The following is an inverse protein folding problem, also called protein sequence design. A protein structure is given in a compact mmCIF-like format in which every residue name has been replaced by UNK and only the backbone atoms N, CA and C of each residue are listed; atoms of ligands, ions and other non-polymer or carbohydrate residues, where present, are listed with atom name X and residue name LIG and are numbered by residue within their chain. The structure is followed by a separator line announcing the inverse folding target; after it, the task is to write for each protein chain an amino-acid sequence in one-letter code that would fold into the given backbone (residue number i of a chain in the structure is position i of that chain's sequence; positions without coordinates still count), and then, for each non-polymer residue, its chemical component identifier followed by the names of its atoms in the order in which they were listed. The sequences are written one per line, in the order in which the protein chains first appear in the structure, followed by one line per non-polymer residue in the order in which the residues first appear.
data_IF_829694428566
#
_entry.id   IF_829694428566
#
_cell.length_a   1.000
_cell.length_b   1.000
_cell.length_c   1.000
_cell.angle_alpha   90.00
_cell.angle_beta   90.00
_cell.angle_gamma   90.00
#
_symmetry.space_group_name_H-M   'P 1'
#
loop_
_entity.id
_entity.type
_entity.pdbx_description
1 polymer ?
#
# COMPACT_ATOMS: atom_id res chain seq x y z
N UNK A 1 -38.14 -17.09 -22.89
CA UNK A 1 -36.85 -17.56 -22.58
C UNK A 1 -36.17 -16.91 -21.13
N UNK A 2 -35.87 -17.43 -19.58
CA UNK A 2 -35.26 -15.86 -18.55
C UNK A 2 -34.20 -15.41 -19.99
N UNK A 3 -34.42 -13.87 -19.56
CA UNK A 3 -33.42 -13.12 -20.16
C UNK A 3 -31.90 -13.65 -19.92
N UNK A 4 -31.21 -13.80 -20.86
CA UNK A 4 -29.94 -14.41 -20.96
C UNK A 4 -29.32 -12.89 -19.91
N UNK A 5 -28.10 -13.04 -19.57
CA UNK A 5 -27.37 -12.10 -18.58
C UNK A 5 -26.59 -11.70 -19.31
N UNK A 6 -26.64 -10.05 -19.38
CA UNK A 6 -25.67 -9.21 -20.05
C UNK A 6 -24.20 -9.73 -20.38
N UNK A 7 -23.47 -10.03 -18.62
CA UNK A 7 -21.85 -10.92 -19.24
C UNK A 7 -21.82 -12.25 -19.76
N UNK A 8 -22.75 -13.12 -19.79
CA UNK A 8 -22.82 -13.89 -20.87
C UNK A 8 -22.89 -13.65 -21.95
N UNK A 9 -23.19 -12.36 -22.77
CA UNK A 9 -24.07 -12.58 -24.74
C UNK A 9 -22.23 -11.93 -24.67
N UNK A 10 -21.66 -11.12 -23.51
CA UNK A 10 -20.24 -10.36 -23.78
C UNK A 10 -19.07 -11.50 -23.72
N UNK A 11 -19.19 -12.44 -23.00
CA UNK A 11 -18.59 -13.86 -23.27
C UNK A 11 -18.34 -14.57 -24.84
N UNK A 12 -19.81 -14.45 -25.46
CA UNK A 12 -19.80 -14.99 -26.46
C UNK A 12 -19.29 -14.55 -27.83
N UNK A 13 -19.23 -12.91 -27.50
CA UNK A 13 -18.82 -12.27 -28.22
C UNK A 13 -17.56 -11.18 -27.30
N UNK A 14 -16.28 -11.35 -27.36
CA UNK A 14 -15.04 -10.98 -27.20
C UNK A 14 -14.88 -9.53 -27.77
N UNK A 15 -15.08 -9.83 -28.71
CA UNK A 15 -14.97 -8.27 -29.91
C UNK A 15 -15.54 -7.19 -28.86
N UNK A 16 -16.64 -7.01 -28.75
CA UNK A 16 -17.48 -6.23 -27.30
C UNK A 16 -16.92 -6.36 -26.09
N UNK A 17 -16.31 -7.17 -25.30
CA UNK A 17 -15.60 -6.93 -23.90
C UNK A 17 -15.02 -5.89 -23.83
N UNK A 18 -14.01 -4.99 -24.81
CA UNK A 18 -12.85 -4.25 -24.87
C UNK A 18 -14.06 -3.08 -24.63
N UNK A 19 -15.18 -2.65 -26.03
CA UNK A 19 -15.58 -1.51 -25.89
C UNK A 19 -16.59 -1.16 -24.88
N UNK A 20 -17.01 -2.85 -24.51
CA UNK A 20 -18.42 -2.67 -22.82
C UNK A 20 -17.68 -1.67 -21.85
N UNK A 21 -16.34 -2.26 -21.82
CA UNK A 21 -15.72 -1.89 -20.70
C UNK A 21 -15.26 -0.58 -21.07
N UNK A 22 -15.06 0.02 -21.94
CA UNK A 22 -14.27 1.55 -22.15
C UNK A 22 -15.49 2.12 -22.37
N UNK A 23 -16.97 1.77 -22.79
CA UNK A 23 -18.35 2.87 -22.78
C UNK A 23 -18.83 2.70 -21.42
N UNK A 24 -19.01 1.36 -20.86
CA UNK A 24 -20.35 1.25 -19.76
C UNK A 24 -19.03 1.64 -18.33
N UNK A 25 -17.98 0.85 -18.13
CA UNK A 25 -17.61 0.49 -17.29
C UNK A 25 -16.63 1.88 -16.54
N UNK A 26 -16.97 3.45 -17.76
CA UNK A 26 -16.03 4.38 -17.23
C UNK A 26 -17.02 5.28 -15.75
N UNK A 27 -15.79 5.42 -14.76
CA UNK A 27 -16.00 6.06 -13.66
C UNK A 27 -16.75 7.65 -14.35
N UNK A 28 -17.78 7.79 -13.75
CA UNK A 28 -18.42 9.29 -13.60
C UNK A 28 -17.51 9.92 -12.47
N UNK A 29 -17.07 11.88 -13.18
CA UNK A 29 -16.47 12.45 -12.46
C UNK A 29 -16.92 12.35 -11.15
N UNK A 30 -18.66 12.41 -10.63
CA UNK A 30 -19.20 12.85 -9.44
C UNK A 30 -18.95 11.21 -8.10
N UNK A 31 -18.76 10.00 -8.98
CA UNK A 31 -18.40 8.83 -8.52
C UNK A 31 -17.17 9.06 -7.41
N UNK A 32 -16.06 9.21 -8.79
CA UNK A 32 -15.09 9.67 -8.01
C UNK A 32 -14.47 10.26 -6.91
N UNK A 33 -15.27 11.45 -7.49
CA UNK A 33 -15.40 12.36 -6.11
C UNK A 33 -16.12 12.13 -4.35
N UNK A 34 -16.83 11.65 -4.74
CA UNK A 34 -17.69 11.16 -3.54
C UNK A 34 -17.50 9.61 -3.27
N UNK A 35 -16.59 9.14 -3.77
CA UNK A 35 -16.57 7.36 -3.19
C UNK A 35 -15.02 7.34 -3.52
N UNK A 36 -14.19 8.29 -4.49
CA UNK A 36 -12.77 7.78 -4.44
C UNK A 36 -12.56 6.34 -5.39
N UNK A 37 -13.70 6.61 -6.08
CA UNK A 37 -13.01 5.44 -7.21
C UNK A 37 -12.19 5.49 -8.41
N UNK A 38 -11.42 4.70 -8.69
CA UNK A 38 -10.56 4.61 -9.73
C UNK A 38 -10.60 3.85 -10.88
N UNK A 39 -11.06 4.15 -11.55
CA UNK A 39 -11.26 2.78 -13.09
C UNK A 39 -9.55 2.69 -13.09
N UNK A 40 -9.79 0.96 -13.51
CA UNK A 40 -9.06 -0.16 -13.70
C UNK A 40 -8.79 -0.39 -15.20
N UNK A 41 -8.08 -0.17 -15.40
CA UNK A 41 -7.90 -0.76 -17.38
C UNK A 41 -7.51 -1.85 -17.26
N UNK A 42 -8.68 -2.44 -18.16
CA UNK A 42 -8.57 -4.02 -18.39
C UNK A 42 -6.99 -4.63 -18.59
N UNK A 43 -5.80 -4.00 -19.31
CA UNK A 43 -4.73 -4.46 -19.28
C UNK A 43 -3.71 -4.50 -17.63
N UNK A 44 -4.05 -3.83 -17.12
CA UNK A 44 -3.59 -3.71 -15.35
C UNK A 44 -3.84 -4.96 -14.84
N UNK A 45 -5.65 -5.17 -15.31
CA UNK A 45 -6.10 -6.55 -14.60
C UNK A 45 -5.47 -7.84 -14.93
N UNK A 46 -5.46 -7.77 -16.65
CA UNK A 46 -5.03 -9.04 -17.28
C UNK A 46 -3.47 -9.28 -16.84
N UNK A 47 -2.96 -8.25 -16.99
CA UNK A 47 -1.01 -7.79 -16.55
C UNK A 47 -1.28 -9.02 -14.91
N UNK A 48 -2.04 -8.51 -14.06
CA UNK A 48 -2.20 -8.90 -12.84
C UNK A 48 -2.25 -10.15 -12.30
N UNK A 49 -3.77 -10.59 -13.05
CA UNK A 49 -3.84 -11.81 -13.01
C UNK A 49 -3.61 -13.01 -13.52
N UNK A 50 -2.87 -12.99 -14.47
CA UNK A 50 -1.87 -13.60 -15.60
C UNK A 50 -0.49 -13.95 -14.62
N UNK A 51 -0.65 -13.50 -13.59
CA UNK A 51 0.49 -14.06 -12.85
C UNK A 51 0.37 -15.14 -11.54
N UNK A 52 -1.22 -15.44 -11.61
CA UNK A 52 -2.09 -16.00 -10.81
C UNK A 52 -1.93 -17.89 -11.90
N UNK A 53 -1.32 -18.67 -10.61
CA UNK A 53 -1.13 -20.25 -11.42
C UNK A 53 -2.62 -20.34 -12.14
N UNK A 54 -2.02 -21.57 -13.24
CA UNK A 54 -3.17 -21.74 -13.67
C UNK A 54 -4.45 -22.51 -13.61
N UNK A 55 -4.19 -23.30 -11.90
CA UNK A 55 -5.43 -24.20 -11.26
C UNK A 55 -6.05 -23.28 -11.39
N UNK A 56 -5.94 -22.44 -10.68
CA UNK A 56 -6.72 -21.14 -9.99
C UNK A 56 -8.46 -21.12 -10.77
N UNK A 57 -8.60 -21.10 -12.38
CA UNK A 57 -8.69 -20.89 -13.33
C UNK A 57 -9.85 -22.22 -13.51
N UNK A 58 -9.05 -23.52 -13.04
CA UNK A 58 -10.22 -24.71 -13.54
C UNK A 58 -10.64 -25.38 -12.27
N UNK A 59 -10.63 -25.09 -11.09
CA UNK A 59 -11.05 -25.30 -9.90
C UNK A 59 -12.41 -24.95 -9.49
N UNK A 60 -13.58 -25.55 -9.63
CA UNK A 60 -14.66 -25.08 -9.47
C UNK A 60 -15.37 -25.15 -8.57
N UNK A 61 -14.67 -25.36 -7.01
CA UNK A 61 -14.48 -25.16 -5.74
C UNK A 61 -14.21 -23.95 -4.82
N UNK A 62 -13.26 -23.22 -5.69
CA UNK A 62 -12.71 -21.58 -5.76
C UNK A 62 -13.94 -20.68 -5.46
N UNK A 63 -13.37 -19.51 -4.45
CA UNK A 63 -14.22 -18.65 -4.04
C UNK A 63 -13.39 -17.29 -4.42
N UNK A 64 -13.91 -16.38 -5.47
CA UNK A 64 -13.34 -14.79 -5.31
C UNK A 64 -14.11 -13.97 -4.98
N UNK A 65 -13.80 -13.18 -4.46
CA UNK A 65 -14.22 -11.76 -3.86
C UNK A 65 -13.41 -10.73 -4.50
N UNK A 66 -13.98 -9.75 -4.77
CA UNK A 66 -14.02 -8.38 -4.43
C UNK A 66 -14.58 -7.21 -4.00
N UNK A 67 -13.72 -7.22 -3.24
CA UNK A 67 -14.67 -6.09 -1.30
C UNK A 67 -14.64 -4.65 -2.08
N UNK A 68 -14.75 -4.46 -2.96
CA UNK A 68 -15.04 -3.01 -3.57
C UNK A 68 -15.30 -2.54 -5.08
N UNK A 69 -16.01 -3.27 -5.51
CA UNK A 69 -16.11 -3.87 -6.48
C UNK A 69 -16.51 -2.63 -7.61
N UNK A 70 -17.04 -1.33 -7.28
CA UNK A 70 -16.90 -0.79 -8.30
C UNK A 70 -18.92 -1.33 -9.05
N UNK A 71 -18.08 -0.99 -10.48
CA UNK A 71 -19.16 -1.63 -11.63
C UNK A 71 -18.37 -3.20 -11.85
N UNK A 72 -17.84 -3.92 -11.09
CA UNK A 72 -17.07 -4.79 -11.55
C UNK A 72 -16.02 -5.23 -12.61
N UNK A 73 -15.46 -4.19 -12.81
CA UNK A 73 -14.39 -4.77 -13.75
C UNK A 73 -13.51 -5.43 -13.96
N UNK A 74 -12.75 -6.48 -12.41
CA UNK A 74 -11.74 -7.31 -11.89
C UNK A 74 -13.04 -8.52 -12.25
N UNK A 75 -14.37 -8.53 -12.08
CA UNK A 75 -14.84 -10.00 -11.96
C UNK A 75 -15.78 -10.02 -13.37
N UNK A 76 -15.67 -9.00 -14.34
CA UNK A 76 -16.02 -9.48 -15.80
C UNK A 76 -14.56 -10.29 -16.09
N UNK A 77 -13.28 -9.82 -15.72
CA UNK A 77 -11.85 -10.72 -16.57
C UNK A 77 -11.94 -12.13 -15.79
N UNK A 78 -12.50 -12.09 -14.48
CA UNK A 78 -12.37 -13.45 -13.86
C UNK A 78 -13.58 -14.26 -14.28
N UNK A 79 -14.58 -13.98 -14.35
CA UNK A 79 -15.49 -14.42 -14.95
C UNK A 79 -15.31 -14.83 -16.16
N UNK A 80 -14.74 -14.03 -17.36
CA UNK A 80 -14.62 -14.56 -18.83
C UNK A 80 -13.67 -15.84 -18.59
N UNK A 81 -12.63 -15.61 -17.60
CA UNK A 81 -10.92 -17.02 -17.43
C UNK A 81 -11.77 -17.60 -16.96
N UNK A 82 -12.52 -17.87 -16.06
CA UNK A 82 -13.39 -18.74 -15.24
C UNK A 82 -14.19 -19.81 -16.56
N UNK A 83 -15.06 -18.78 -17.57
CA UNK A 83 -15.82 -19.73 -18.64
C UNK A 83 -15.02 -20.41 -19.53
N UNK A 84 -13.56 -19.89 -19.30
CA UNK A 84 -13.10 -20.56 -20.51
C UNK A 84 -12.24 -22.10 -19.66
N UNK A 85 -11.75 -21.43 -18.22
CA UNK A 85 -11.21 -22.77 -17.52
C UNK A 85 -11.66 -23.96 -17.18
N UNK A 86 -12.94 -23.76 -16.84
CA UNK A 86 -13.93 -24.57 -16.22
C UNK A 86 -14.83 -25.37 -17.23
N UNK A 87 -14.24 -24.96 -18.87
CA UNK A 87 -14.89 -25.69 -19.45
C UNK A 87 -14.73 -27.37 -20.18
N UNK A 88 -14.20 -27.64 -19.23
CA UNK A 88 -13.79 -29.41 -19.81
C UNK A 88 -14.37 -29.63 -18.14
N UNK A 89 -14.64 -29.13 -17.24
CA UNK A 89 -14.96 -29.88 -15.79
C UNK A 89 -16.46 -29.52 -16.11
N UNK A 90 -16.70 -28.38 -16.44
CA UNK A 90 -18.37 -28.15 -16.14
C UNK A 90 -18.67 -28.12 -17.62
N UNK A 91 -18.75 -28.85 -18.53
CA UNK A 91 -19.18 -28.75 -20.02
C UNK A 91 -20.39 -27.90 -20.88
N UNK A 92 -21.43 -28.19 -20.10
CA UNK A 92 -22.80 -27.14 -19.92
C UNK A 92 -22.60 -25.97 -19.52
N UNK A 93 -22.21 -25.13 -20.89
CA UNK A 93 -22.11 -23.42 -20.86
C UNK A 93 -23.39 -22.71 -19.83
N UNK A 94 -24.45 -23.01 -20.14
CA UNK A 94 -25.30 -22.48 -19.08
C UNK A 94 -25.25 -22.67 -17.54
N UNK A 95 -24.90 -24.08 -17.28
CA UNK A 95 -24.82 -24.42 -16.02
C UNK A 95 -23.66 -23.87 -15.76
N UNK A 96 -22.26 -23.78 -16.33
CA UNK A 96 -21.12 -23.21 -16.13
C UNK A 96 -21.54 -21.81 -15.33
N UNK A 97 -21.88 -21.04 -16.67
CA UNK A 97 -22.34 -20.12 -16.06
C UNK A 97 -23.31 -19.43 -15.14
N UNK A 98 -24.26 -20.21 -14.60
CA UNK A 98 -25.23 -20.38 -13.22
C UNK A 98 -24.22 -20.28 -11.88
N UNK A 99 -22.91 -21.66 -12.24
CA UNK A 99 -22.36 -21.58 -10.76
C UNK A 99 -21.33 -20.78 -10.72
N UNK A 100 -20.96 -19.85 -11.67
CA UNK A 100 -19.72 -18.93 -11.84
C UNK A 100 -19.94 -17.66 -11.15
N UNK A 101 -21.38 -17.44 -11.54
CA UNK A 101 -21.85 -16.01 -11.00
C UNK A 101 -22.90 -16.31 -9.29
N UNK A 102 -22.96 -17.58 -9.60
CA UNK A 102 -23.90 -17.63 -7.75
C UNK A 102 -23.32 -17.56 -6.89
N UNK A 103 -21.89 -18.99 -7.76
CA UNK A 103 -21.25 -19.56 -5.91
C UNK A 103 -19.65 -19.35 -6.18
N UNK A 104 -18.83 -19.03 -7.27
CA UNK A 104 -17.95 -18.36 -7.21
C UNK A 104 -17.45 -17.13 -7.14
N UNK A 105 -18.56 -16.23 -7.60
CA UNK A 105 -17.89 -14.83 -7.34
C UNK A 105 -18.68 -14.12 -6.56
N UNK A 106 -17.96 -13.08 -5.95
CA UNK A 106 -18.97 -12.49 -4.99
C UNK A 106 -18.02 -11.03 -4.66
N UNK A 107 -19.31 -10.35 -4.62
CA UNK A 107 -19.09 -8.88 -5.18
C UNK A 107 -19.43 -7.94 -3.80
N UNK A 108 -18.38 -7.12 -3.65
CA UNK A 108 -19.32 -6.32 -2.07
C UNK A 108 -19.11 -4.84 -2.37
N UNK A 109 -20.26 -4.01 -2.23
CA UNK A 109 -20.15 -2.34 -3.45
C UNK A 109 -20.69 -1.95 -1.90
N UNK A 110 -20.59 -0.34 -1.82
CA UNK A 110 -20.90 0.54 -0.72
C UNK A 110 -22.21 1.25 -1.45
N UNK A 111 -21.77 2.11 -2.53
CA UNK A 111 -22.43 2.42 -4.00
C UNK A 111 -23.74 2.14 -4.09
N UNK A 112 -24.83 2.30 -3.89
CA UNK A 112 -25.97 1.50 -4.52
C UNK A 112 -26.57 1.28 -5.78
N UNK A 113 -25.93 2.53 -6.58
CA UNK A 113 -26.02 2.71 -8.17
C UNK A 113 -24.95 1.89 -8.88
N UNK A 114 -23.55 1.81 -8.36
CA UNK A 114 -22.40 0.92 -8.97
C UNK A 114 -23.86 -0.42 -8.25
N UNK A 115 -23.77 -1.06 -7.38
CA UNK A 115 -24.52 -2.40 -7.13
C UNK A 115 -25.51 -2.59 -8.32
N UNK A 116 -26.37 -1.63 -8.85
CA UNK A 116 -27.61 -2.02 -10.27
C UNK A 116 -27.47 -2.22 -10.96
N UNK A 117 -26.05 -1.11 -11.29
CA UNK A 117 -25.16 -1.58 -12.68
C UNK A 117 -24.60 -2.82 -12.84
N UNK A 118 -24.03 -3.50 -11.89
CA UNK A 118 -23.17 -4.77 -11.26
C UNK A 118 -24.36 -5.82 -11.75
N UNK A 119 -25.91 -5.36 -11.52
CA UNK A 119 -26.85 -6.61 -11.70
C UNK A 119 -27.51 -6.43 -13.07
N UNK A 120 -27.52 -5.51 -13.47
CA UNK A 120 -27.85 -4.99 -15.09
C UNK A 120 -26.80 -6.18 -16.05
N UNK A 121 -24.98 -6.29 -15.35
CA UNK A 121 -24.20 -6.99 -15.99
C UNK A 121 -24.43 -8.30 -15.94
N UNK A 122 -23.99 -8.67 -14.23
CA UNK A 122 -23.91 -10.13 -14.31
C UNK A 122 -25.44 -10.69 -14.01
N UNK A 123 -26.47 -9.90 -14.20
CA UNK A 123 -27.70 -10.15 -13.88
C UNK A 123 -28.30 -10.74 -12.51
N UNK A 124 -29.36 -10.57 -12.00
CA UNK A 124 -30.32 -11.07 -10.52
C UNK A 124 -29.49 -12.23 -9.73
N UNK A 125 -29.21 -12.97 -10.33
CA UNK A 125 -28.67 -13.92 -9.63
C UNK A 125 -27.47 -13.89 -8.69
N UNK A 126 -26.63 -13.30 -9.25
CA UNK A 126 -25.16 -12.85 -9.21
C UNK A 126 -25.11 -12.39 -7.91
N UNK A 127 -24.30 -13.08 -6.88
CA UNK A 127 -23.75 -12.68 -5.55
C UNK A 127 -22.96 -11.56 -5.64
N UNK A 128 -23.66 -10.57 -5.93
CA UNK A 128 -23.38 -8.72 -5.43
C UNK A 128 -24.27 -8.63 -3.54
N UNK A 129 -23.25 -7.84 -2.91
CA UNK A 129 -23.62 -7.46 -2.06
C UNK A 129 -23.39 -6.11 -2.00
N UNK A 130 -25.09 -4.83 -1.04
CA UNK A 130 -24.55 -3.62 -0.85
C UNK A 130 -24.20 -3.15 0.34
N UNK A 131 -22.94 -3.34 0.81
CA UNK A 131 -22.13 -3.12 1.85
C UNK A 131 -21.03 -2.71 1.72
N UNK A 132 -20.88 -2.38 3.09
CA UNK A 132 -19.50 -1.40 3.67
C UNK A 132 -18.58 -2.63 4.02
N UNK A 133 -17.99 -3.40 3.17
CA UNK A 133 -16.66 -4.41 3.69
C UNK A 133 -15.97 -4.05 4.86
N UNK A 134 -15.55 -2.78 4.98
CA UNK A 134 -15.08 -2.07 6.31
C UNK A 134 -15.50 -2.36 7.62
N UNK A 135 -16.87 -2.41 7.77
CA UNK A 135 -17.77 -2.36 8.53
C UNK A 135 -17.59 -2.60 9.95
N UNK A 136 -16.94 -2.40 11.04
CA UNK A 136 -17.21 -3.54 12.29
C UNK A 136 -18.04 -4.39 13.08
N UNK A 137 -18.23 -5.03 13.64
CA UNK A 137 -19.54 -5.37 14.50
C UNK A 137 -19.30 -7.43 14.35
N UNK A 138 -19.59 -7.64 15.30
CA UNK A 138 -19.76 -9.61 15.54
C UNK A 138 -20.73 -10.05 13.83
N UNK A 139 -20.92 -9.16 13.60
CA UNK A 139 -22.04 -9.51 12.01
C UNK A 139 -21.59 -9.09 10.81
N UNK A 140 -20.57 -8.61 11.04
CA UNK A 140 -20.19 -7.95 9.59
C UNK A 140 -19.85 -8.85 8.58
N UNK A 141 -19.69 -9.84 9.13
CA UNK A 141 -19.08 -11.14 8.51
C UNK A 141 -20.48 -11.97 7.61
N UNK A 142 -21.31 -12.14 8.77
CA UNK A 142 -22.54 -12.81 8.72
C UNK A 142 -23.34 -12.30 7.51
N UNK A 143 -23.36 -10.61 7.67
CA UNK A 143 -23.99 -9.69 6.84
C UNK A 143 -23.68 -9.71 5.38
N UNK A 144 -22.53 -9.54 4.82
CA UNK A 144 -21.53 -9.79 3.76
C UNK A 144 -21.74 -10.84 3.70
N UNK A 145 -21.41 -12.12 4.29
CA UNK A 145 -21.21 -13.62 3.65
C UNK A 145 -22.15 -14.49 3.78
N UNK A 146 -22.96 -14.15 5.17
CA UNK A 146 -24.20 -15.34 5.58
C UNK A 146 -23.65 -15.71 6.50
N UNK A 147 -24.56 -16.56 7.20
CA UNK A 147 -24.63 -17.17 8.44
C UNK A 147 -23.46 -18.30 8.48
N UNK A 148 -22.63 -18.96 9.29
CA UNK A 148 -22.31 -19.68 9.40
C UNK A 148 -21.05 -20.49 7.92
N UNK A 149 -20.71 -19.24 7.85
CA UNK A 149 -19.47 -19.20 6.55
C UNK A 149 -18.47 -18.78 7.32
N UNK A 150 -17.12 -19.71 7.30
CA UNK A 150 -16.04 -19.62 7.82
C UNK A 150 -15.35 -18.89 6.32
N UNK A 151 -14.03 -18.84 6.09
CA UNK A 151 -13.42 -18.03 4.99
C UNK A 151 -14.42 -18.10 4.02
N UNK A 152 -14.75 -16.71 3.14
CA UNK A 152 -15.84 -17.15 2.04
C UNK A 152 -14.90 -17.68 0.59
N UNK A 153 -13.71 -16.35 1.23
CA UNK A 153 -12.77 -16.16 -0.15
C UNK A 153 -11.75 -16.87 0.24
N UNK A 154 -11.21 -17.75 -1.67
CA UNK A 154 -10.00 -18.57 -1.72
C UNK A 154 -9.26 -17.32 -2.31
N UNK A 155 -9.68 -16.38 -3.53
CA UNK A 155 -9.02 -15.16 -3.86
C UNK A 155 -9.30 -14.04 -4.16
N UNK A 156 -9.29 -13.12 -3.29
CA UNK A 156 -9.61 -11.70 -3.02
C UNK A 156 -8.25 -10.61 -4.46
N UNK A 157 -9.42 -10.18 -4.68
CA UNK A 157 -9.08 -8.98 -6.10
C UNK A 157 -9.79 -7.92 -5.90
N UNK A 158 -8.91 -6.83 -6.37
CA UNK A 158 -9.35 -5.32 -6.70
C UNK A 158 -8.74 -4.54 -6.17
N UNK A 159 -8.97 -2.97 -6.67
CA UNK A 159 -8.20 -1.53 -6.52
C UNK A 159 -9.16 -1.00 -5.39
N UNK A 160 -8.67 -1.42 -4.12
CA UNK A 160 -10.31 -0.94 -3.17
C UNK A 160 -9.60 0.96 -3.44
N UNK A 161 -10.30 1.14 -2.35
CA UNK A 161 -10.45 3.01 -2.55
C UNK A 161 -9.76 3.46 -1.32
N UNK A 162 -8.38 4.37 -1.84
CA UNK A 162 -7.23 4.69 -1.51
C UNK A 162 -7.65 5.42 0.10
N UNK A 163 -8.54 6.31 0.01
CA UNK A 163 -8.89 7.19 1.01
C UNK A 163 -10.28 7.89 1.35
N UNK A 164 -10.67 7.90 2.57
CA UNK A 164 -12.30 8.22 2.79
C UNK A 164 -12.52 9.45 1.60
N UNK A 165 -13.30 9.93 1.33
CA UNK A 165 -14.05 11.32 0.58
C UNK A 165 -13.60 12.30 1.40
N UNK A 166 -13.03 13.45 1.27
CA UNK A 166 -12.82 14.44 2.05
C UNK A 166 -14.54 14.86 2.04
N UNK A 167 -14.78 15.82 3.05
CA UNK A 167 -16.03 16.61 3.73
C UNK A 167 -15.51 18.04 3.82
N UNK A 168 -16.28 18.38 2.12
CA UNK A 168 -16.44 19.47 1.73
C UNK A 168 -17.43 20.44 2.48
N UNK A 169 -17.82 20.05 3.44
CA UNK A 169 -19.64 20.37 4.23
C UNK A 169 -18.27 21.76 5.31
N UNK A 170 -17.28 20.34 6.03
CA UNK A 170 -16.72 21.10 7.28
C UNK A 170 -15.46 21.94 6.85
N UNK A 171 -14.93 23.00 6.85
CA UNK A 171 -13.82 23.12 6.50
C UNK A 171 -12.92 22.79 7.72
N UNK A 172 -12.48 20.92 7.57
CA UNK A 172 -11.42 20.59 8.38
C UNK A 172 -10.30 20.43 7.56
N UNK A 173 -9.43 20.75 8.15
CA UNK A 173 -7.84 21.23 7.58
C UNK A 173 -6.97 19.59 7.95
N UNK A 174 -8.35 18.53 8.02
CA UNK A 174 -8.14 17.01 8.16
C UNK A 174 -8.30 16.04 6.13
N UNK A 175 -7.04 15.86 6.14
CA UNK A 175 -7.00 15.24 4.97
C UNK A 175 -7.98 13.71 5.02
N UNK A 176 -8.18 13.42 4.17
CA UNK A 176 -9.34 11.59 4.09
C UNK A 176 -8.75 11.06 4.92
N UNK A 177 -8.98 9.69 5.68
CA UNK A 177 -8.73 8.89 6.40
C UNK A 177 -8.33 7.94 5.29
N UNK A 178 -6.89 7.18 5.27
CA UNK A 178 -6.49 6.23 4.71
C UNK A 178 -7.49 4.80 4.51
N UNK A 179 -7.91 4.38 3.70
CA UNK A 179 -8.38 3.42 3.55
C UNK A 179 -7.77 1.61 2.84
N UNK A 180 -7.11 2.10 2.08
CA UNK A 180 -6.70 0.83 1.23
C UNK A 180 -5.58 0.02 1.82
N UNK A 181 -4.83 0.04 3.69
CA UNK A 181 -4.33 -0.26 3.78
C UNK A 181 -5.48 -1.39 4.93
N UNK A 182 -6.38 -0.68 5.67
CA UNK A 182 -7.59 -1.58 5.94
C UNK A 182 -7.88 -2.85 5.36
N UNK A 183 -8.03 -2.55 4.23
CA UNK A 183 -8.78 -3.44 3.01
C UNK A 183 -7.83 -4.76 2.77
N UNK A 184 -6.44 -4.22 2.94
CA UNK A 184 -5.23 -5.31 2.79
C UNK A 184 -5.69 -6.06 4.02
N UNK A 185 -5.38 -5.32 4.98
CA UNK A 185 -5.74 -6.24 6.56
C UNK A 185 -6.91 -7.45 6.76
N UNK A 186 -8.19 -6.38 6.37
CA UNK A 186 -9.26 -7.19 6.68
C UNK A 186 -9.02 -8.67 5.67
N UNK A 187 -8.46 -7.94 4.07
CA UNK A 187 -8.48 -9.18 3.13
C UNK A 187 -7.69 -10.26 3.82
N UNK A 188 -6.46 -9.40 4.14
CA UNK A 188 -5.42 -11.00 4.45
C UNK A 188 -5.93 -11.82 6.15
N UNK A 189 -6.69 -11.17 6.88
CA UNK A 189 -7.37 -11.90 8.07
C UNK A 189 -8.81 -12.91 7.42
N UNK A 190 -9.22 -12.48 6.41
CA UNK A 190 -10.36 -13.49 5.74
C UNK A 190 -9.53 -14.75 5.02
N UNK A 191 -8.00 -14.26 4.60
CA UNK A 191 -7.88 -15.18 3.73
C UNK A 191 -6.65 -16.34 5.08
N UNK A 192 -6.45 -15.45 6.19
CA UNK A 192 -5.79 -16.34 7.27
C UNK A 192 -6.29 -17.64 8.23
N UNK A 193 -8.11 -16.80 8.09
CA UNK A 193 -8.74 -17.95 8.55
C UNK A 193 -8.91 -19.34 8.24
N UNK A 194 -8.63 -20.00 9.52
CA UNK A 194 -8.62 -21.79 9.39
C UNK A 194 -10.18 -21.99 8.79
N UNK A 195 -10.02 -22.74 7.85
CA UNK A 195 -11.41 -23.35 7.39
C UNK A 195 -11.48 -24.47 7.83
N UNK A 196 -12.56 -25.25 9.08
CA UNK A 196 -12.53 -26.35 9.43
C UNK A 196 -13.66 -27.08 8.43
N UNK A 197 -14.06 -26.11 7.66
CA UNK A 197 -15.45 -26.79 6.91
C UNK A 197 -15.12 -27.69 5.55
N UNK A 198 -14.00 -27.40 4.82
CA UNK A 198 -13.42 -27.51 3.43
C UNK A 198 -11.68 -27.76 3.21
N UNK A 199 -11.54 -29.63 3.83
CA UNK A 199 -10.21 -30.13 4.66
C UNK A 199 -9.82 -30.10 2.71
N UNK A 200 -10.74 -30.37 1.97
CA UNK A 200 -10.41 -30.67 0.17
C UNK A 200 -10.06 -29.47 -1.00
N UNK A 201 -10.20 -28.73 -0.17
CA UNK A 201 -10.22 -27.04 -1.39
C UNK A 201 -8.86 -26.66 -1.35
N UNK A 202 -8.07 -26.01 -2.24
CA UNK A 202 -6.86 -25.30 -2.19
C UNK A 202 -6.35 -24.99 -0.75
N UNK A 203 -5.08 -25.79 -0.47
CA UNK A 203 -4.17 -24.91 0.55
C UNK A 203 -3.93 -23.15 0.06
N UNK A 204 -3.81 -22.95 -1.13
CA UNK A 204 -3.22 -21.62 -1.41
C UNK A 204 -4.34 -20.74 -1.73
N UNK A 205 -4.19 -19.70 -1.17
CA UNK A 205 -4.80 -18.40 -1.23
C UNK A 205 -4.38 -17.19 -1.94
N UNK A 206 -4.85 -16.59 -2.07
CA UNK A 206 -4.54 -15.31 -3.08
C UNK A 206 -4.81 -14.06 -2.84
N UNK A 207 -4.09 -12.83 -2.66
CA UNK A 207 -4.67 -11.20 -2.42
C UNK A 207 -4.03 -10.93 -3.94
N UNK A 208 -5.31 -9.96 -4.48
CA UNK A 208 -4.38 -9.44 -5.40
C UNK A 208 -4.91 -8.08 -5.82
N UNK A 209 -3.95 -6.95 -5.13
CA UNK A 209 -4.66 -5.80 -5.28
C UNK A 209 -3.50 -4.80 -6.12
N UNK A 210 -4.41 -4.05 -6.54
CA UNK A 210 -3.75 -2.69 -6.88
C UNK A 210 -3.98 -1.76 -5.70
N UNK A 211 -2.58 -0.42 -4.86
CA UNK A 211 -2.65 0.37 -4.15
C UNK A 211 -1.76 0.80 -4.69
N UNK A 212 -1.98 2.29 -3.85
CA UNK A 212 -0.59 3.07 -3.37
C UNK A 212 0.92 2.20 -2.96
N UNK A 213 2.17 2.90 -2.59
CA UNK A 213 3.25 1.77 -2.56
C UNK A 213 3.95 1.78 -0.80
N UNK A 214 2.78 2.63 0.02
CA UNK A 214 3.09 2.81 1.08
C UNK A 214 3.12 1.40 2.07
N UNK A 215 2.89 0.46 1.97
CA UNK A 215 2.71 -0.67 2.59
C UNK A 215 4.42 -1.41 2.58
N UNK A 216 5.12 -1.05 1.45
CA UNK A 216 6.35 -1.64 1.48
C UNK A 216 7.04 -0.85 1.97
N UNK A 217 7.03 0.44 3.06
CA UNK A 217 7.48 1.03 4.04
C UNK A 217 8.35 0.28 5.41
N UNK A 218 8.97 0.34 6.11
CA UNK A 218 9.29 -0.28 7.51
C UNK A 218 8.27 -0.44 8.32
N UNK A 219 8.54 -1.07 9.46
CA UNK A 219 7.02 -1.19 10.02
C UNK A 219 6.39 -0.34 11.06
N UNK A 220 5.35 0.55 10.45
CA UNK A 220 4.22 1.53 10.43
C UNK A 220 2.87 1.50 10.65
N UNK A 221 2.03 2.77 10.66
CA UNK A 221 1.03 2.65 11.18
C UNK A 221 0.30 2.30 9.06
N UNK A 222 0.89 2.12 8.49
CA UNK A 222 0.73 1.95 6.66
C UNK A 222 1.78 1.10 5.88
N UNK A 223 2.71 1.00 6.59
CA UNK A 223 4.04 0.26 6.32
C UNK A 223 3.46 -1.45 6.98
N UNK A 224 2.80 -2.52 5.82
CA UNK A 224 2.67 -3.56 5.84
C UNK A 224 3.52 -4.47 5.69
N UNK A 225 4.61 -4.20 5.28
CA UNK A 225 5.70 -5.06 4.49
C UNK A 225 6.27 -6.39 5.17
N UNK A 226 5.77 -6.38 6.71
CA UNK A 226 6.26 -7.67 7.39
C UNK A 226 4.78 -8.36 7.07
N UNK A 227 3.76 -7.91 7.38
CA UNK A 227 2.66 -8.56 7.05
C UNK A 227 2.30 -9.99 5.72
N UNK A 228 2.40 -8.49 4.52
CA UNK A 228 2.80 -9.47 3.25
C UNK A 228 3.64 -10.24 3.05
N UNK A 229 5.24 -10.51 3.95
CA UNK A 229 6.25 -11.04 3.09
C UNK A 229 6.64 -12.00 4.24
N UNK A 230 6.07 -12.32 5.53
CA UNK A 230 6.16 -12.75 6.35
C UNK A 230 5.09 -14.20 6.78
N UNK A 231 5.89 -15.47 6.64
CA UNK A 231 4.33 -16.36 7.45
C UNK A 231 3.39 -16.22 8.32
N UNK A 232 2.36 -16.53 7.92
CA UNK A 232 1.86 -17.03 7.06
C UNK A 232 1.46 -16.69 5.39
N UNK A 233 2.11 -15.15 5.21
CA UNK A 233 1.64 -14.49 3.76
C UNK A 233 3.42 -15.22 3.03
N UNK A 234 3.31 -15.00 1.74
CA UNK A 234 4.54 -14.56 0.81
C UNK A 234 4.11 -13.61 -0.68
N UNK A 235 4.89 -12.72 -0.31
CA UNK A 235 5.27 -11.97 -1.70
C UNK A 235 5.56 -12.72 -2.98
N UNK A 236 4.48 -12.87 -3.56
CA UNK A 236 4.91 -13.36 -5.24
C UNK A 236 5.31 -12.53 -5.99
N UNK A 237 4.31 -11.86 -6.59
CA UNK A 237 4.54 -10.85 -7.64
C UNK A 237 4.48 -9.20 -7.38
N UNK A 238 5.05 -8.08 -7.58
CA UNK A 238 5.23 -6.91 -7.19
C UNK A 238 5.64 -6.22 -9.17
N UNK A 239 4.67 -5.39 -9.43
CA UNK A 239 5.08 -4.50 -10.70
C UNK A 239 4.69 -3.00 -10.19
N UNK A 240 5.74 -2.54 -10.19
CA UNK A 240 5.88 -0.73 -10.01
C UNK A 240 5.33 -0.46 -10.72
N UNK A 241 4.58 1.14 -10.67
CA UNK A 241 4.17 1.94 -11.39
C UNK A 241 4.74 2.82 -10.90
N UNK A 242 4.94 3.61 -12.19
CA UNK A 242 5.38 5.34 -11.23
C UNK A 242 4.66 6.88 -11.37
N UNK A 243 4.89 7.29 -10.64
CA UNK A 243 4.09 8.34 -10.57
C UNK A 243 3.29 8.95 -11.68
N UNK A 244 4.05 9.25 -13.26
CA UNK A 244 3.63 9.63 -14.04
C UNK A 244 2.71 8.71 -15.58
N UNK A 245 3.46 7.05 -15.29
CA UNK A 245 2.27 6.29 -15.77
C UNK A 245 1.07 6.27 -15.00
N UNK A 246 1.25 6.54 -13.60
CA UNK A 246 0.01 6.61 -12.83
C UNK A 246 -1.27 7.61 -13.08
N UNK A 247 -0.67 8.53 -13.43
CA UNK A 247 -1.53 9.62 -14.22
C UNK A 247 -1.94 9.90 -15.49
N UNK A 248 -1.09 8.91 -16.43
CA UNK A 248 -1.51 8.68 -17.59
C UNK A 248 -2.72 7.68 -17.59
N UNK A 249 -2.41 6.23 -17.25
CA UNK A 249 -3.07 5.25 -16.95
C UNK A 249 -4.50 4.86 -16.24
N UNK A 250 -4.17 5.66 -14.94
CA UNK A 250 -5.47 5.20 -13.94
C UNK A 250 -5.49 6.70 -13.37
N UNK A 251 -5.07 7.74 -13.77
CA UNK A 251 -5.30 9.09 -13.37
C UNK A 251 -5.29 9.43 -11.96
N UNK A 252 -4.19 8.48 -11.42
CA UNK A 252 -4.23 8.90 -10.03
C UNK A 252 -2.27 9.29 -10.14
N UNK A 253 -2.52 10.45 -8.75
CA UNK A 253 -1.47 11.72 -8.58
C UNK A 253 -0.24 11.48 -8.03
N UNK A 254 -0.37 9.45 -7.71
CA UNK A 254 1.20 9.32 -6.56
C UNK A 254 1.24 7.50 -7.55
N UNK A 255 2.33 6.81 -6.88
CA UNK A 255 2.80 5.65 -7.61
C UNK A 255 1.41 4.64 -7.65
N UNK A 256 1.57 4.07 -7.75
CA UNK A 256 1.02 2.80 -7.60
C UNK A 256 1.80 1.02 -7.53
N UNK A 257 0.74 0.45 -6.90
CA UNK A 257 1.66 -1.12 -6.89
C UNK A 257 0.19 -2.19 -7.30
N UNK A 258 1.02 -3.37 -8.50
CA UNK A 258 0.32 -4.09 -8.16
C UNK A 258 0.86 -5.16 -7.86
N UNK A 259 0.29 -5.82 -7.02
CA UNK A 259 1.09 -7.30 -5.99
C UNK A 259 0.02 -8.58 -6.36
N UNK A 260 0.29 -9.11 -5.51
CA UNK A 260 -0.06 -10.97 -5.46
C UNK A 260 0.77 -11.30 -4.07
N UNK A 261 0.01 -11.56 -3.48
CA UNK A 261 0.48 -12.15 -1.65
C UNK A 261 0.05 -13.43 -1.56
N UNK A 262 0.54 -14.58 -1.56
CA UNK A 262 0.25 -15.96 -1.22
C UNK A 262 -0.21 -16.02 0.36
N UNK A 263 -1.21 -16.90 0.75
CA UNK A 263 -1.35 -17.23 2.18
C UNK A 263 -1.43 -18.75 1.75
N UNK A 264 -1.47 -19.30 3.14
CA UNK A 264 -1.20 -20.72 3.40
C UNK A 264 -0.40 -21.51 2.35
N UNK A 265 -0.80 -22.85 2.58
CA UNK A 265 0.33 -23.71 1.38
C UNK A 265 1.90 -23.86 2.31
N UNK A 266 2.27 -24.00 3.66
CA UNK A 266 3.07 -24.43 3.93
C UNK A 266 4.32 -25.11 3.42
N UNK A 267 4.35 -24.14 2.70
CA UNK A 267 6.07 -23.87 2.32
C UNK A 267 7.22 -23.50 2.78
N UNK A 268 7.95 -24.89 3.09
CA UNK A 268 8.89 -24.74 3.85
C UNK A 268 9.93 -23.53 3.69
N UNK A 269 10.63 -23.34 4.85
CA UNK A 269 11.77 -22.38 5.24
C UNK A 269 12.90 -21.94 3.96
N UNK A 270 12.69 -22.21 2.80
CA UNK A 270 13.15 -22.43 1.70
C UNK A 270 13.11 -20.67 1.25
N UNK A 271 14.27 -20.21 0.69
CA UNK A 271 14.56 -18.92 -0.12
C UNK A 271 13.30 -18.50 -1.25
N UNK A 272 12.35 -18.04 -0.39
CA UNK A 272 10.89 -17.88 -1.66
C UNK A 272 11.38 -16.48 -2.26
N UNK A 273 11.39 -16.46 -3.70
CA UNK A 273 11.83 -15.39 -4.46
C UNK A 273 10.70 -14.87 -4.67
N UNK A 274 10.52 -13.33 -5.09
CA UNK A 274 9.32 -12.77 -5.47
C UNK A 274 9.77 -11.85 -6.65
N UNK A 275 9.63 -12.22 -7.58
CA UNK A 275 9.35 -11.39 -9.43
C UNK A 275 8.51 -10.09 -9.04
N UNK A 276 9.82 -9.04 -9.08
CA UNK A 276 9.46 -7.82 -8.66
C UNK A 276 9.74 -6.90 -10.41
N UNK A 277 9.12 -6.25 -11.00
CA UNK A 277 9.14 -4.96 -11.88
C UNK A 277 9.40 -4.12 -11.55
N UNK A 278 10.06 -3.39 -12.17
CA UNK A 278 10.10 -2.20 -11.61
C UNK A 278 9.49 -1.00 -12.82
N UNK A 279 9.18 0.32 -12.46
CA UNK A 279 8.53 0.86 -13.65
C UNK A 279 10.11 1.50 -14.49
N UNK A 280 8.95 1.77 -15.77
CA UNK A 280 10.22 2.01 -16.78
C UNK A 280 10.64 3.63 -16.34
N UNK A 281 10.28 4.32 -15.77
CA UNK A 281 11.06 5.56 -15.38
C UNK A 281 12.26 5.24 -14.35
N UNK A 282 12.03 3.97 -13.72
CA UNK A 282 12.73 3.69 -12.83
C UNK A 282 14.01 2.55 -13.25
N UNK A 283 13.95 2.18 -14.57
CA UNK A 283 14.64 1.47 -15.27
C UNK A 283 13.83 0.13 -15.79
N UNK A 284 12.95 -0.24 -15.56
CA UNK A 284 12.24 -1.23 -16.56
C UNK A 284 12.80 -2.76 -16.44
N UNK A 285 13.29 -2.90 -14.69
CA UNK A 285 13.99 -3.81 -14.76
C UNK A 285 13.23 -5.16 -14.16
N UNK A 286 13.24 -6.01 -14.51
CA UNK A 286 12.74 -7.42 -13.96
C UNK A 286 13.99 -7.94 -12.43
N UNK A 287 13.51 -8.05 -10.75
CA UNK A 287 14.46 -8.57 -10.18
C UNK A 287 13.76 -9.83 -9.18
N UNK A 288 14.23 -10.53 -9.50
CA UNK A 288 14.36 -11.98 -8.19
C UNK A 288 14.97 -11.10 -7.16
N UNK A 289 13.60 -11.50 -5.87
CA UNK A 289 13.63 -10.82 -5.09
C UNK A 289 12.98 -11.58 -3.63
N UNK A 290 14.13 -12.13 -2.76
CA UNK A 290 13.76 -12.55 -1.61
C UNK A 290 13.15 -11.75 -0.55
N UNK A 291 11.79 -11.30 -1.01
CA UNK A 291 11.35 -10.64 0.80
C UNK A 291 11.97 -9.98 1.92
N UNK A 292 12.02 -11.59 2.62
CA UNK A 292 12.83 -11.85 3.45
C UNK A 292 14.01 -11.01 4.01
N UNK A 293 15.05 -10.82 3.27
CA UNK A 293 16.18 -10.20 3.23
C UNK A 293 16.07 -8.54 3.02
N UNK A 294 14.79 -8.35 3.58
CA UNK A 294 14.65 -6.90 3.28
C UNK A 294 13.04 -6.31 4.62
N UNK A 295 13.77 -5.51 5.14
CA UNK A 295 13.35 -4.75 6.18
C UNK A 295 11.89 -3.88 5.59
N UNK A 296 12.16 -3.32 4.43
CA UNK A 296 11.44 -2.17 3.20
C UNK A 296 11.63 -2.76 2.15
N UNK A 297 11.31 -2.24 0.85
CA UNK A 297 11.35 -2.39 -0.58
C UNK A 297 11.66 -0.79 -1.35
N UNK A 298 12.43 -0.59 -1.50
CA UNK A 298 12.67 0.66 -2.26
C UNK A 298 12.08 0.49 -4.03
N UNK A 299 12.17 1.11 -4.54
CA UNK A 299 11.30 1.66 -5.74
C UNK A 299 12.41 1.14 -6.96
N UNK A 300 13.65 1.46 -6.77
CA UNK A 300 14.77 1.20 -7.89
C UNK A 300 15.72 1.15 -6.31
N UNK A 301 17.26 0.85 -7.22
CA UNK A 301 18.92 0.71 -6.46
C UNK A 301 18.57 -0.43 -5.78
N UNK A 302 18.10 -1.24 -5.87
CA UNK A 302 18.17 -2.46 -4.93
C UNK A 302 19.84 -2.82 -4.28
N UNK A 303 20.56 -3.41 -5.44
CA UNK A 303 21.92 -3.83 -4.96
C UNK A 303 22.22 -2.41 -4.47
N UNK A 304 22.25 -1.41 -4.44
CA UNK A 304 23.06 -0.38 -3.47
C UNK A 304 22.49 -0.44 -2.07
N UNK A 305 21.19 -0.36 -2.35
CA UNK A 305 20.49 0.05 -0.75
C UNK A 305 20.48 -1.29 0.12
N UNK A 306 20.92 -2.75 -0.80
CA UNK A 306 20.65 -3.47 0.19
C UNK A 306 21.90 -3.57 1.19
N UNK A 307 23.52 -3.22 0.10
CA UNK A 307 24.53 -3.09 0.39
C UNK A 307 24.77 -2.62 2.26
N UNK A 308 23.51 -1.31 2.21
CA UNK A 308 23.96 -0.56 3.21
C UNK A 308 22.66 -0.67 4.57
N UNK A 309 22.21 -1.65 4.27
CA UNK A 309 20.51 -2.01 4.99
C UNK A 309 21.20 -3.43 5.75
N UNK A 310 20.40 -3.27 6.55
CA UNK A 310 20.22 -4.54 7.74
C UNK A 310 18.85 -5.21 7.82
N UNK A 311 19.03 -6.30 8.09
CA UNK A 311 16.81 -6.55 8.01
C UNK A 311 16.50 -6.39 9.49
N UNK A 312 17.60 -6.19 10.88
CA UNK A 312 17.25 -5.71 12.51
C UNK A 312 17.49 -4.44 12.46
N UNK A 313 16.23 -3.45 12.86
CA UNK A 313 16.53 -2.27 13.04
C UNK A 313 17.46 -1.68 14.59
N UNK A 314 17.63 -1.19 14.60
CA UNK A 314 18.54 0.16 15.75
C UNK A 314 17.67 1.58 15.78
N UNK A 315 16.65 1.09 17.31
CA UNK A 315 16.20 2.04 17.73
C UNK A 315 16.04 3.26 18.19
N UNK A 316 17.75 3.21 18.52
CA UNK A 316 18.38 4.28 19.32
C UNK A 316 19.02 5.04 18.29
N UNK A 317 19.54 4.78 17.09
CA UNK A 317 20.05 5.66 15.78
C UNK A 317 19.16 7.03 15.69
N UNK A 318 17.94 7.06 15.39
CA UNK A 318 17.16 7.76 15.15
C UNK A 318 16.38 8.55 16.27
N UNK A 319 16.51 10.28 15.79
CA UNK A 319 15.99 10.98 17.41
C UNK A 319 14.96 11.22 16.66
N UNK A 320 13.60 11.20 17.19
CA UNK A 320 12.59 11.74 16.73
C UNK A 320 11.58 12.42 17.70
N UNK A 321 11.16 13.17 18.47
CA UNK A 321 9.55 13.51 18.81
C UNK A 321 9.37 14.36 18.58
N UNK A 322 7.74 14.69 18.19
CA UNK A 322 7.57 15.26 17.03
C UNK A 322 6.38 16.33 18.51
N UNK A 323 6.33 16.01 19.94
CA UNK A 323 5.79 16.56 20.59
C UNK A 323 6.65 16.87 21.60
N UNK A 324 8.49 16.81 21.56
CA UNK A 324 9.10 17.32 22.55
C UNK A 324 9.08 18.72 22.97
N UNK A 325 8.51 19.82 21.91
CA UNK A 325 8.57 20.87 22.41
C UNK A 325 7.41 21.76 22.38
N UNK A 326 6.47 20.90 21.87
CA UNK A 326 5.01 21.57 21.61
C UNK A 326 4.72 21.79 20.30
N UNK A 327 4.03 22.26 19.46
CA UNK A 327 3.81 22.96 18.01
C UNK A 327 3.26 24.02 18.41
N UNK A 328 2.36 24.54 19.49
CA UNK A 328 1.63 25.18 20.10
C UNK A 328 2.41 26.81 20.33
N UNK A 329 1.82 27.80 19.99
CA UNK A 329 1.78 29.56 20.54
C UNK A 329 2.41 29.27 21.41
N UNK A 330 1.68 28.87 22.51
CA UNK A 330 2.12 28.86 23.83
C UNK A 330 3.53 28.30 24.88
N UNK A 331 4.04 27.48 23.86
CA UNK A 331 4.92 26.83 23.79
C UNK A 331 6.36 27.02 23.65
N UNK A 332 6.13 27.50 22.20
CA UNK A 332 6.80 28.24 21.29
C UNK A 332 6.68 29.35 20.59
N UNK A 333 7.99 30.19 20.10
CA UNK A 333 8.21 31.28 20.38
C UNK A 333 8.72 31.64 18.24
N UNK A 334 8.49 31.95 17.40
CA UNK A 334 9.31 32.81 16.46
C UNK A 334 10.41 33.38 16.48
N UNK A 335 10.55 34.33 18.24
CA UNK A 335 11.90 35.34 18.11
C UNK A 335 12.35 34.89 19.41
N UNK A 336 13.40 34.66 19.53
CA UNK A 336 14.38 35.12 20.62
C UNK A 336 13.88 35.62 21.89
N UNK A 337 13.20 35.91 23.10
CA UNK A 337 12.69 36.01 24.48
C UNK A 337 13.55 35.99 25.85
N UNK A 338 14.35 36.76 25.57
CA UNK A 338 15.21 36.23 26.83
C UNK A 338 14.00 36.45 28.29
N UNK A 339 14.66 35.19 29.44
CA UNK A 339 14.06 34.83 30.10
C UNK A 339 12.73 34.33 29.55
N UNK A 340 12.49 33.86 28.70
CA UNK A 340 10.80 33.15 28.46
C UNK A 340 10.90 32.48 27.68
N UNK A 341 11.43 32.69 25.93
CA UNK A 341 11.56 31.79 24.98
C UNK A 341 12.98 31.77 24.29
N UNK A 342 14.47 30.92 25.31
CA UNK A 342 15.56 31.12 25.14
C UNK A 342 16.26 29.80 24.13
N UNK A 343 15.15 28.58 24.27
CA UNK A 343 16.13 27.21 23.60
C UNK A 343 15.61 27.10 22.14
N UNK A 344 16.83 27.59 21.16
CA UNK A 344 16.46 27.07 19.94
C UNK A 344 16.01 25.60 19.53
N UNK A 345 15.34 25.80 18.67
CA UNK A 345 14.19 24.17 17.99
C UNK A 345 14.41 24.78 16.34
N UNK A 346 15.04 23.62 15.79
CA UNK A 346 14.54 23.60 14.04
C UNK A 346 13.38 23.46 13.93
N UNK A 347 13.19 24.55 13.54
CA UNK A 347 11.94 24.38 12.90
C UNK A 347 11.68 24.31 11.57
N UNK A 348 12.46 24.70 10.53
CA UNK A 348 12.67 24.56 8.93
C UNK A 348 14.56 24.39 8.83
N UNK A 349 14.58 23.69 7.90
CA UNK A 349 16.26 23.63 6.82
C UNK A 349 16.04 24.21 5.23
N UNK A 350 16.63 24.78 5.42
CA UNK A 350 16.84 25.09 3.91
C UNK A 350 18.39 25.00 3.26
N UNK A 351 18.79 25.48 2.03
CA UNK A 351 20.20 25.76 1.55
C UNK A 351 20.81 27.01 1.95
N UNK A 352 20.05 28.07 2.83
CA UNK A 352 20.40 29.17 3.61
C UNK A 352 20.83 28.91 5.13
N UNK A 353 20.48 27.58 5.64
CA UNK A 353 21.02 26.94 7.02
C UNK A 353 19.46 26.91 7.94
N UNK A 354 19.85 26.65 9.16
CA UNK A 354 18.81 26.56 10.30
C UNK A 354 17.73 27.55 10.23
N UNK A 355 16.40 27.52 10.54
CA UNK A 355 15.27 28.59 10.57
C UNK A 355 14.53 27.69 11.87
N UNK A 356 14.67 28.92 13.11
CA UNK A 356 14.76 28.61 14.47
C UNK A 356 13.65 29.41 15.02
N UNK A 357 13.26 28.37 15.67
CA UNK A 357 11.68 28.78 16.59
C UNK A 357 12.51 28.84 18.47
N UNK A 358 12.09 29.29 18.96
CA UNK A 358 12.55 29.20 20.56
C UNK A 358 11.47 28.60 21.53
N UNK A 359 11.89 28.00 22.17
CA UNK A 359 11.06 26.77 23.08
C UNK A 359 11.09 27.44 24.78
N UNK A 360 10.01 27.47 25.30
CA UNK A 360 10.43 27.97 27.16
C UNK A 360 10.71 26.74 27.97
N UNK A 361 10.89 25.56 26.93
CA UNK A 361 11.89 24.31 27.59
C UNK A 361 12.69 23.36 27.34
N UNK A 362 13.91 23.23 27.41
CA UNK A 362 14.69 22.14 26.98
C UNK A 362 14.55 20.65 27.42
N UNK A 363 13.27 20.66 28.09
CA UNK A 363 12.78 19.50 28.57
C UNK A 363 11.75 19.09 28.45
N UNK A 364 10.89 18.26 27.56
CA UNK A 364 9.72 18.25 27.39
C UNK A 364 9.45 17.00 26.72
N UNK A 365 8.73 15.53 26.98
CA UNK A 365 8.40 14.38 26.65
C UNK A 365 9.58 13.51 27.13
N UNK A 366 9.76 12.41 26.85
CA UNK A 366 10.70 11.05 27.39
C UNK A 366 11.95 11.51 26.69
N UNK A 367 12.79 12.09 26.45
CA UNK A 367 14.23 12.30 26.37
C UNK A 367 14.02 13.56 25.70
N UNK A 368 14.44 14.65 25.87
CA UNK A 368 14.18 15.60 24.59
C UNK A 368 15.97 15.61 23.77
N UNK A 369 16.04 16.56 23.11
CA UNK A 369 16.90 16.79 21.88
C UNK A 369 18.32 17.70 22.51
N UNK A 370 18.34 18.26 23.39
CA UNK A 370 19.54 19.04 23.46
C UNK A 370 20.10 17.92 24.51
N UNK A 371 21.58 18.44 24.48
CA UNK A 371 23.08 17.76 25.14
C UNK A 371 23.17 16.44 24.35
N UNK A 372 22.28 16.12 23.23
CA UNK A 372 22.66 14.79 22.49
C UNK A 372 23.63 14.91 21.06
N UNK A 373 24.73 14.83 20.91
CA UNK A 373 25.47 15.37 19.96
C UNK A 373 24.73 14.32 18.37
N UNK A 374 24.22 14.87 17.35
CA UNK A 374 23.40 14.49 16.55
C UNK A 374 23.68 15.40 14.71
N UNK A 375 23.49 14.52 13.68
CA UNK A 375 23.17 15.18 12.44
C UNK A 375 21.50 15.42 12.28
N UNK A 376 20.94 16.95 12.61
CA UNK A 376 19.94 16.89 11.78
C UNK A 376 19.17 17.04 10.91
N UNK A 377 18.14 16.34 10.07
CA UNK A 377 18.15 16.45 8.73
C UNK A 377 16.38 16.81 8.94
N UNK A 378 15.83 17.14 7.84
CA UNK A 378 14.76 17.55 7.07
C UNK A 378 13.98 16.38 6.11
N UNK A 379 12.35 16.48 6.62
CA UNK A 379 11.91 15.17 5.88
C UNK A 379 11.61 15.25 4.16
N UNK A 380 12.43 16.56 3.53
CA UNK A 380 12.50 16.82 2.61
C UNK A 380 12.96 15.81 1.50
N UNK A 381 13.02 15.23 0.18
CA UNK A 381 13.82 14.67 -0.94
C UNK A 381 14.92 15.35 -1.05
N UNK A 382 15.01 16.81 -0.84
CA UNK A 382 16.49 17.13 -0.52
C UNK A 382 16.79 17.72 0.88
N UNK A 383 17.93 17.14 1.27
CA UNK A 383 18.23 17.28 2.31
C UNK A 383 19.66 18.40 2.53
N UNK A 384 19.23 18.85 4.11
CA UNK A 384 20.23 20.16 3.78
C UNK A 384 20.29 18.99 5.60
N UNK A 385 21.68 18.92 5.26
CA UNK A 385 21.91 18.16 6.90
C UNK A 385 22.80 19.18 7.57
N UNK A 386 22.58 19.03 9.09
CA UNK A 386 23.23 20.00 9.82
C UNK A 386 23.94 19.41 11.03
N UNK A 387 25.07 19.63 11.70
CA UNK A 387 25.75 18.58 12.31
C UNK A 387 25.53 18.97 13.96
N UNK A 388 24.96 18.95 14.63
CA UNK A 388 25.02 19.47 16.08
C UNK A 388 25.51 18.82 16.80
N UNK A 389 27.05 19.01 17.22
CA UNK A 389 28.05 18.39 17.81
C UNK A 389 27.46 18.52 19.40
N UNK A 390 27.71 19.85 19.88
CA UNK A 390 27.17 19.99 20.83
C UNK A 390 25.91 20.05 21.53
N UNK A 391 24.86 19.43 20.87
CA UNK A 391 23.65 19.32 20.97
C UNK A 391 22.66 20.46 21.42
N UNK A 392 23.04 21.74 21.41
CA UNK A 392 22.42 22.77 21.49
C UNK A 392 21.60 22.85 20.61
N UNK A 393 20.34 22.23 19.85
CA UNK A 393 19.51 22.62 19.13
C UNK A 393 18.41 21.61 19.44
N UNK A 394 17.26 21.49 19.93
CA UNK A 394 15.61 20.71 19.88
C UNK A 394 15.74 20.15 18.24
N UNK A 395 14.65 19.98 17.94
CA UNK A 395 13.97 19.40 16.91
C UNK A 395 12.54 19.40 16.80
N UNK A 396 12.04 20.23 15.94
CA UNK A 396 10.59 20.24 15.83
C UNK A 396 9.87 19.50 15.32
N UNK A 397 8.60 19.25 14.53
CA UNK A 397 8.11 18.45 13.52
C UNK A 397 8.23 18.04 12.03
N UNK A 398 9.38 18.89 11.10
CA UNK A 398 9.76 18.81 10.20
C UNK A 398 11.19 18.65 10.24
N UNK A 399 11.61 18.20 11.56
CA UNK A 399 13.53 17.48 11.60
C UNK A 399 13.14 16.26 12.47
N UNK A 400 14.33 15.25 11.90
CA UNK A 400 15.02 14.23 12.81
C UNK A 400 16.45 14.06 13.24
N UNK A 401 16.54 13.72 13.89
CA UNK A 401 18.31 13.66 14.10
C UNK A 401 18.80 11.89 13.62
N UNK A 402 19.75 11.92 13.63
CA UNK A 402 20.83 11.08 13.62
C UNK A 402 22.11 11.03 14.53
N UNK A 403 21.96 10.06 15.88
CA UNK A 403 22.51 10.26 16.80
C UNK A 403 24.31 9.82 15.71
N UNK A 404 25.28 10.66 16.73
CA UNK A 404 26.39 10.49 16.75
C UNK A 404 27.44 10.49 18.22
N UNK A 405 28.64 10.09 18.04
CA UNK A 405 29.42 9.43 19.13
C UNK A 405 30.76 10.09 18.79
N UNK A 406 31.26 10.38 17.64
CA UNK A 406 32.14 11.62 17.69
C UNK A 406 32.00 12.31 16.67
N UNK A 407 32.84 13.56 16.44
CA UNK A 407 32.73 14.83 15.84
C UNK A 407 32.99 14.40 14.00
N UNK A 408 34.11 13.07 13.57
CA UNK A 408 34.69 12.96 12.61
C UNK A 408 33.45 11.99 11.93
N UNK A 409 32.54 10.80 12.49
CA UNK A 409 31.64 10.33 12.63
C UNK A 409 30.03 11.12 11.70
N UNK A 410 29.71 12.41 12.54
CA UNK A 410 29.19 13.24 12.46
C UNK A 410 29.10 14.17 10.88
N UNK A 411 30.79 14.59 10.93
CA UNK A 411 30.74 14.99 9.45
C UNK A 411 30.99 14.34 8.30
N UNK A 412 31.45 12.41 8.06
CA UNK A 412 31.34 11.98 7.49
C UNK A 412 29.93 11.90 7.26
N UNK A 413 28.90 11.37 8.23
CA UNK A 413 27.65 11.53 7.90
C UNK A 413 26.29 12.41 7.04
N UNK A 414 27.38 13.82 7.48
CA UNK A 414 26.82 15.09 6.53
C UNK A 414 27.44 14.93 4.87
N UNK A 415 28.50 14.90 4.77
CA UNK A 415 28.95 14.72 3.18
C UNK A 415 27.95 13.15 2.50
N UNK A 416 28.31 12.02 3.08
CA UNK A 416 27.05 11.29 2.73
C UNK A 416 26.08 11.63 2.49
N UNK A 417 25.18 12.13 3.20
CA UNK A 417 23.68 12.23 2.96
C UNK A 417 23.79 14.14 1.72
N UNK A 418 24.78 14.29 1.08
CA UNK A 418 24.25 15.18 0.31
C UNK A 418 25.22 14.85 -1.21
N UNK A 419 25.63 13.44 -1.11
CA UNK A 419 26.26 12.88 -2.13
C UNK A 419 25.35 12.69 -3.19
N UNK A 420 25.40 12.13 -4.58
CA UNK A 420 24.57 12.24 -6.00
C UNK A 420 23.75 10.50 -5.02
N UNK A 421 24.71 9.53 -4.86
CA UNK A 421 24.59 8.31 -4.45
C UNK A 421 23.23 8.39 -3.55
N UNK A 422 23.63 9.34 -2.50
CA UNK A 422 22.68 9.46 -0.76
C UNK A 422 20.82 9.74 -1.85
N UNK A 423 21.17 10.83 -2.49
CA UNK A 423 20.09 11.34 -3.01
C UNK A 423 19.63 10.42 -4.19
N UNK A 424 20.57 9.42 -4.95
CA UNK A 424 19.49 8.18 -5.45
C UNK A 424 18.44 7.38 -4.71
N UNK A 425 19.28 6.85 -2.88
CA UNK A 425 18.24 6.43 -1.85
C UNK A 425 17.10 7.07 -1.64
N UNK A 426 17.50 8.63 -1.47
CA UNK A 426 16.17 8.76 -0.96
C UNK A 426 15.02 9.20 -2.41
N UNK A 427 15.40 9.19 -3.18
CA UNK A 427 14.79 8.82 -4.26
C UNK A 427 14.14 7.63 -4.47
N UNK A 428 14.82 6.37 -4.40
CA UNK A 428 14.86 5.21 -4.10
C UNK A 428 13.01 4.42 -3.12
N UNK A 429 13.56 5.16 -1.96
CA UNK A 429 12.50 5.10 -1.02
C UNK A 429 11.34 6.16 -0.41
N UNK A 430 11.19 6.70 -1.71
CA UNK A 430 9.93 8.03 -2.09
C UNK A 430 8.65 7.08 -2.29
N UNK A 431 7.92 6.42 -1.40
CA UNK A 431 6.67 5.92 -1.29
C UNK A 431 5.35 7.11 -1.41
N UNK A 432 5.80 7.96 -1.02
CA UNK A 432 4.76 8.81 -0.80
C UNK A 432 4.59 10.20 -1.23
N UNK A 433 4.02 11.02 -1.61
CA UNK A 433 4.04 12.37 -2.22
C UNK A 433 5.22 13.19 -1.46
N UNK A 434 5.67 13.60 0.09
CA UNK A 434 5.85 14.34 0.76
C UNK A 434 7.11 14.40 1.26
N UNK A 435 7.73 13.35 1.83
CA UNK A 435 8.15 12.93 2.92
C UNK A 435 9.26 11.39 2.91
N UNK A 436 10.75 12.06 3.18
CA UNK A 436 11.31 10.93 3.36
C UNK A 436 10.69 10.07 5.20
N UNK A 437 11.24 8.70 4.88
CA UNK A 437 10.50 8.06 5.86
C UNK A 437 11.76 7.62 7.06
N UNK A 438 11.60 8.52 7.97
CA UNK A 438 13.32 8.28 9.04
C UNK A 438 13.39 7.33 9.55
N UNK A 439 12.27 6.13 9.60
CA UNK A 439 12.52 4.49 10.20
C UNK A 439 13.13 4.01 9.04
N UNK A 440 13.36 4.39 7.91
CA UNK A 440 14.32 3.76 7.14
C UNK A 440 15.49 3.91 7.80
N UNK A 441 16.31 4.86 8.57
CA UNK A 441 17.57 4.91 8.82
C UNK A 441 18.20 3.91 10.16
N UNK A 442 17.13 3.24 10.62
CA UNK A 442 17.33 2.46 12.02
C UNK A 442 17.59 1.09 11.36
N UNK A 443 17.39 1.11 9.96
CA UNK A 443 17.96 -0.22 9.38
C UNK A 443 19.35 -0.30 8.82
N UNK A 444 20.03 1.02 8.50
CA UNK A 444 21.23 1.36 7.81
C UNK A 444 22.44 0.58 8.86
N UNK A 445 23.25 -0.49 8.17
CA UNK A 445 24.35 -0.63 9.02
C UNK A 445 25.53 0.41 9.74
N UNK A 446 26.16 0.26 10.46
CA UNK A 446 26.95 0.76 10.93
C UNK A 446 28.18 1.40 9.80
N UNK A 447 28.92 2.03 9.95
CA UNK A 447 29.68 2.83 8.68
C UNK A 447 28.84 2.58 7.63
N UNK A 448 27.80 2.99 7.32
CA UNK A 448 26.90 2.96 5.77
C UNK A 448 27.70 4.10 5.08
N UNK A 449 27.99 5.54 5.66
CA UNK A 449 28.32 6.56 5.53
C UNK A 449 29.79 6.42 4.63
N UNK A 450 30.47 4.97 4.93
CA UNK A 450 31.64 5.19 4.44
C UNK A 450 31.13 4.23 2.73
N UNK A 451 30.01 3.98 2.36
CA UNK A 451 30.31 3.43 1.13
C UNK A 451 28.93 4.19 0.48
N UNK A 452 28.85 5.10 0.61
CA UNK A 452 28.35 6.43 -0.55
C UNK A 452 28.77 7.24 -1.23
#
# INVERSE_FOLDING_TARGET
MPAIDAIFELFKNPDKISRHIQTNLSVRTSEKNKYGEVFTPLEYITRLLDQLPSHVWSDPALRWLEPAAGIGNFCVVVYIRLMEGLSTVITDEMTRHKHIIQNMICMVEINKDNVERSRDLFGPMANIRCADFLSEGNNSDESIFGSGSGSWADIIIGNPPFQTPRDTARNSSKGGQILWDKFILKSLELLHRKESARPEVCTERFLCFITPPLWRKPNSPHGLWEKMTREPSSLEYLHMIDKKTAIRDLQVQQRMDLFIVKVGGGGGGGNHECKVITSPADGGTLNMISPRDWPFLPNFEFSFIKSIIETTPKPNQVIYDRSAYGSDLPHMSPEYRAGEFIYPVVHTMTRKGLGLWYSNTNTRGIGGHFGISKVILNFNEKLYPYLDWDGEYGMGQFSFGLQVTSKEQGEAIVRALVSPQFRAVIRATKWGAYQTDRRMFEYFKAGWWYNV
#
